data_IF_710149466001
#
_entry.id   IF_710149466001
#
_cell.length_a   1.000
_cell.length_b   1.000
_cell.length_c   1.000
_cell.angle_alpha   90.00
_cell.angle_beta   90.00
_cell.angle_gamma   90.00
#
_symmetry.space_group_name_H-M   'P 1'
#
loop_
_entity.id
_entity.type
_entity.pdbx_description
1 polymer ?
#
# COMPACT_ATOMS: atom_id res chain seq x y z
N UNK A 1 10.95 1.34 13.42
CA UNK A 1 9.88 0.92 12.31
C UNK A 1 10.91 0.47 11.20
N UNK A 2 10.51 -0.19 10.58
CA UNK A 2 11.00 -0.26 9.06
C UNK A 2 10.95 1.42 8.09
N UNK A 3 11.84 2.04 8.01
CA UNK A 3 11.08 3.57 7.07
C UNK A 3 11.33 3.37 5.67
N UNK A 4 10.47 3.60 5.08
CA UNK A 4 9.73 3.91 3.49
C UNK A 4 10.32 4.95 3.53
N UNK A 5 11.45 5.46 2.17
CA UNK A 5 11.53 7.23 1.56
C UNK A 5 10.62 6.99 0.15
N UNK A 6 9.81 7.89 0.36
CA UNK A 6 9.02 8.70 -0.36
C UNK A 6 9.90 8.89 -1.65
N UNK A 7 9.66 8.30 -2.76
CA UNK A 7 10.30 8.88 -3.86
C UNK A 7 10.56 10.37 -4.35
N UNK A 8 9.28 10.84 -3.72
CA UNK A 8 8.54 12.09 -4.13
C UNK A 8 8.98 13.38 -3.27
N UNK A 9 9.73 12.99 -1.93
CA UNK A 9 10.34 13.84 -0.91
C UNK A 9 11.54 13.49 0.14
N UNK A 10 12.18 12.23 -0.77
CA UNK A 10 13.08 11.70 -0.09
C UNK A 10 13.07 11.80 1.63
N UNK A 11 11.98 12.04 2.04
CA UNK A 11 11.43 11.58 3.56
C UNK A 11 10.97 10.24 3.70
N UNK A 12 11.69 9.64 5.02
CA UNK A 12 10.30 8.73 5.36
C UNK A 12 9.13 8.93 5.56
N UNK A 13 8.48 8.25 5.17
CA UNK A 13 6.63 8.12 4.74
C UNK A 13 6.59 7.89 6.22
N UNK A 14 5.30 8.65 6.69
CA UNK A 14 4.54 8.57 7.99
C UNK A 14 3.36 6.97 8.05
N UNK A 15 3.43 6.78 9.28
CA UNK A 15 2.14 5.59 9.20
C UNK A 15 1.10 6.26 9.37
N UNK A 16 -0.06 5.70 8.74
CA UNK A 16 -1.42 6.59 8.83
C UNK A 16 -2.16 5.46 9.68
N UNK A 17 -3.04 6.21 10.65
CA UNK A 17 -4.23 5.62 10.90
C UNK A 17 -4.99 6.23 11.29
N UNK A 18 -6.58 5.52 11.35
CA UNK A 18 -7.78 6.01 11.30
C UNK A 18 -8.26 5.76 12.56
N UNK A 19 -8.26 6.96 13.61
CA UNK A 19 -8.91 7.44 15.19
C UNK A 19 -10.19 8.04 14.88
N UNK A 20 -11.59 7.40 15.18
CA UNK A 20 -12.46 8.45 15.37
C UNK A 20 -12.45 9.16 13.66
N UNK A 21 -12.63 8.11 12.81
CA UNK A 21 -12.94 8.69 11.42
C UNK A 21 -11.66 9.49 10.65
N UNK A 22 -10.69 10.08 11.62
CA UNK A 22 -10.25 11.09 10.86
C UNK A 22 -8.32 10.69 10.92
N UNK A 23 -8.20 10.66 9.79
CA UNK A 23 -6.40 10.27 9.73
C UNK A 23 -5.36 10.76 10.65
N UNK A 24 -4.53 9.88 11.13
CA UNK A 24 -3.62 10.47 11.70
C UNK A 24 -1.90 9.69 11.06
N UNK A 25 -1.25 10.49 11.56
CA UNK A 25 0.19 10.43 10.85
C UNK A 25 1.26 10.50 12.02
N UNK A 26 1.50 9.35 12.03
CA UNK A 26 2.98 9.24 12.93
C UNK A 26 4.19 8.85 12.20
N UNK A 27 5.08 9.32 12.60
CA UNK A 27 6.32 8.55 12.01
C UNK A 27 7.26 8.07 13.70
N UNK A 28 7.57 6.84 13.64
CA UNK A 28 8.38 6.33 14.48
C UNK A 28 9.67 6.57 14.26
N UNK A 29 11.09 6.04 15.24
CA UNK A 29 11.89 5.91 14.60
C UNK A 29 12.27 5.12 14.00
N UNK A 30 13.13 4.79 12.66
CA UNK A 30 13.46 4.02 12.11
C UNK A 30 14.55 3.53 11.88
N UNK A 31 14.65 1.76 12.28
CA UNK A 31 15.94 1.06 12.88
C UNK A 31 16.74 0.87 11.41
N UNK A 32 16.39 1.36 10.24
CA UNK A 32 16.57 0.86 8.66
C UNK A 32 16.01 1.77 7.68
N UNK A 33 16.26 2.60 6.97
CA UNK A 33 15.75 3.11 5.83
C UNK A 33 15.55 2.78 4.29
N UNK A 34 14.58 2.20 3.93
CA UNK A 34 14.42 1.48 2.58
C UNK A 34 13.90 2.46 1.33
N UNK A 35 14.15 2.17 0.53
CA UNK A 35 13.47 2.81 -1.31
C UNK A 35 12.40 1.86 -2.09
N UNK A 36 12.59 0.73 -1.18
CA UNK A 36 11.93 0.02 -2.25
C UNK A 36 10.53 -0.80 -1.38
N UNK A 37 9.18 -1.11 -1.83
CA UNK A 37 8.08 -1.78 -1.34
C UNK A 37 8.50 -3.14 -1.03
N UNK A 38 9.37 -4.08 -1.40
CA UNK A 38 9.86 -5.81 -1.46
C UNK A 38 10.96 -5.55 -0.23
N UNK A 39 11.54 -4.67 -0.10
CA UNK A 39 12.71 -4.67 0.63
C UNK A 39 12.47 -4.23 1.60
N UNK A 40 11.05 -2.86 1.89
CA UNK A 40 10.14 -2.92 3.12
C UNK A 40 9.78 -3.87 4.09
N UNK A 41 9.01 -4.93 3.16
CA UNK A 41 8.73 -6.03 3.73
C UNK A 41 9.73 -7.40 3.62
N UNK A 42 10.33 -7.59 2.93
CA UNK A 42 11.68 -8.43 3.37
C UNK A 42 12.63 -8.22 4.62
N UNK A 43 12.36 -6.24 4.91
CA UNK A 43 12.92 -6.24 5.95
C UNK A 43 12.25 -6.61 7.43
N UNK A 44 11.00 -6.21 7.45
CA UNK A 44 9.95 -6.60 8.62
C UNK A 44 9.66 -8.32 8.24
N UNK A 45 9.91 -9.29 7.08
CA UNK A 45 10.40 -11.30 7.90
C UNK A 45 11.20 -10.83 8.67
N UNK A 46 12.43 -9.85 8.19
CA UNK A 46 13.78 -10.46 9.23
C UNK A 46 13.59 -9.50 10.41
N UNK A 47 12.58 -9.30 11.56
CA UNK A 47 11.87 -8.66 12.65
C UNK A 47 12.54 -7.38 12.94
N UNK A 48 12.73 -6.52 11.89
CA UNK A 48 13.62 -5.42 11.99
C UNK A 48 12.51 -4.10 11.89
N UNK A 49 11.38 -4.38 12.56
CA UNK A 49 10.44 -3.54 13.10
C UNK A 49 8.97 -3.43 12.19
N UNK A 50 7.94 -2.74 12.34
CA UNK A 50 6.81 -2.16 11.90
C UNK A 50 6.99 -1.94 10.71
N UNK A 51 5.82 -2.39 9.52
CA UNK A 51 5.70 -1.54 8.44
C UNK A 51 4.73 -1.39 8.19
N UNK A 52 4.15 -0.51 7.42
CA UNK A 52 2.41 -0.32 6.71
C UNK A 52 2.97 -0.72 5.03
N UNK A 53 1.70 -1.75 4.41
CA UNK A 53 1.47 -2.00 3.07
C UNK A 53 0.13 -2.41 2.90
N UNK A 54 0.30 -2.24 2.03
CA UNK A 54 -1.18 -3.24 1.34
C UNK A 54 -1.20 -4.38 2.01
N UNK A 55 -2.39 -5.15 2.18
CA UNK A 55 -1.87 -6.51 2.31
C UNK A 55 -1.95 -7.59 1.35
N UNK A 56 -2.30 -7.10 0.04
CA UNK A 56 -2.01 -8.18 -1.30
C UNK A 56 -0.72 -8.17 -0.94
N UNK A 57 0.57 -7.40 -0.50
CA UNK A 57 1.91 -7.75 -0.82
C UNK A 57 2.24 -8.60 0.48
N UNK A 58 1.49 -8.78 1.30
CA UNK A 58 1.71 -9.32 2.66
C UNK A 58 1.17 -10.77 3.03
N UNK A 59 0.22 -11.09 2.17
CA UNK A 59 -0.81 -12.15 2.61
C UNK A 59 -0.86 -13.53 2.62
N UNK A 60 0.79 -13.34 1.83
CA UNK A 60 1.77 -15.19 1.91
C UNK A 60 2.05 -15.50 3.32
N UNK A 61 2.86 -14.21 3.87
CA UNK A 61 3.59 -13.35 4.91
C UNK A 61 3.01 -14.10 6.26
N UNK A 62 1.69 -13.32 6.27
CA UNK A 62 0.50 -13.48 6.99
C UNK A 62 0.25 -14.89 7.35
N UNK A 63 -0.13 -15.41 6.05
CA UNK A 63 -1.05 -16.71 6.07
C UNK A 63 0.40 -17.88 6.51
N UNK A 64 1.41 -17.74 6.60
CA UNK A 64 2.37 -18.75 6.35
C UNK A 64 2.95 -18.05 8.49
N UNK A 65 2.47 -17.01 9.40
CA UNK A 65 2.98 -16.56 10.50
C UNK A 65 4.31 -15.49 10.24
N UNK A 66 4.93 -15.53 9.99
CA UNK A 66 6.30 -14.53 9.33
C UNK A 66 5.95 -13.50 9.53
N UNK A 67 4.69 -12.81 9.45
CA UNK A 67 4.06 -11.94 9.48
C UNK A 67 3.20 -11.37 10.63
N UNK A 68 2.80 -10.64 11.53
CA UNK A 68 1.49 -10.87 12.44
C UNK A 68 0.97 -8.94 12.35
N UNK A 69 -0.49 -9.03 11.63
CA UNK A 69 -0.94 -7.48 11.24
C UNK A 69 -1.00 -7.01 13.24
N UNK A 70 -0.88 -6.03 13.16
CA UNK A 70 -1.33 -5.45 14.58
C UNK A 70 -2.14 -4.10 14.12
N UNK A 71 -2.36 -3.92 15.66
CA UNK A 71 -3.78 -2.87 15.54
C UNK A 71 -4.58 -2.90 14.33
N UNK A 72 -5.57 -3.91 14.28
CA UNK A 72 -6.57 -4.08 13.28
C UNK A 72 -7.71 -3.21 13.04
N UNK A 73 -7.90 -2.23 14.75
CA UNK A 73 -9.04 -1.71 15.20
C UNK A 73 -8.39 -0.35 14.36
N UNK A 74 -7.43 0.12 13.90
CA UNK A 74 -7.01 1.26 13.42
C UNK A 74 -6.62 1.23 11.99
N UNK A 75 -7.19 0.71 10.68
CA UNK A 75 -6.72 0.80 9.61
C UNK A 75 -6.52 2.05 8.94
N UNK A 76 -5.70 1.96 7.93
CA UNK A 76 -5.46 3.10 7.46
C UNK A 76 -6.65 3.34 6.48
N UNK A 77 -6.94 4.38 6.42
CA UNK A 77 -8.01 5.23 5.12
C UNK A 77 -7.57 4.16 3.53
N UNK A 78 -8.90 4.00 3.13
CA UNK A 78 -8.43 3.04 1.75
C UNK A 78 -7.69 4.17 0.66
N UNK A 79 -6.84 3.62 0.33
CA UNK A 79 -6.02 4.93 -0.83
C UNK A 79 -7.47 4.18 -2.38
N UNK A 80 -7.38 5.61 -3.19
CA UNK A 80 -7.87 5.16 -4.40
C UNK A 80 -6.71 4.61 -5.35
N UNK A 81 -7.13 3.42 -6.09
CA UNK A 81 -6.32 3.16 -7.43
C UNK A 81 -7.15 3.19 -8.54
N UNK A 82 -5.74 3.99 -9.09
CA UNK A 82 -6.30 4.97 -10.64
C UNK A 82 -5.84 4.04 -11.84
N UNK A 83 -6.04 4.14 -12.99
CA UNK A 83 -5.25 3.94 -14.13
C UNK A 83 -4.89 5.03 -14.94
N UNK A 84 -3.72 4.90 -15.11
CA UNK A 84 -2.97 5.89 -15.80
C UNK A 84 -2.52 5.84 -16.79
N UNK A 85 -2.70 6.31 -18.18
CA UNK A 85 -2.41 6.48 -19.13
C UNK A 85 -2.24 7.62 -19.79
N UNK A 86 -1.36 7.77 -21.18
CA UNK A 86 -0.85 8.58 -21.81
C UNK A 86 -2.87 9.68 -22.39
N UNK A 87 -2.20 10.80 -22.42
CA UNK A 87 -3.03 12.05 -22.86
C UNK A 87 -3.34 12.06 -24.14
N UNK A 88 -4.01 10.75 -25.10
CA UNK A 88 -4.00 11.24 -26.53
C UNK A 88 -5.39 11.47 -27.00
N UNK A 89 -5.65 12.22 -28.35
CA UNK A 89 -7.26 12.27 -29.00
C UNK A 89 -7.63 12.11 -29.32
N UNK A 90 -7.08 10.54 -29.54
CA UNK A 90 -7.85 8.89 -29.54
C UNK A 90 -7.46 7.42 -28.65
N UNK A 91 -8.67 7.15 -28.08
CA UNK A 91 -7.81 5.95 -27.14
C UNK A 91 -7.87 4.68 -28.38
N UNK A 92 -6.91 4.25 -28.45
CA UNK A 92 -7.03 2.81 -29.13
C UNK A 92 -8.32 1.45 -28.91
N UNK A 93 -8.73 1.17 -29.33
CA UNK A 93 -9.93 -0.06 -28.85
C UNK A 93 -9.19 -0.85 -27.98
N UNK A 94 -8.06 -1.46 -28.39
CA UNK A 94 -7.57 -2.30 -27.36
C UNK A 94 -6.96 -2.00 -25.89
N UNK A 95 -6.62 -0.32 -25.86
CA UNK A 95 -6.33 0.31 -24.46
C UNK A 95 -7.51 0.80 -23.95
N UNK A 96 -9.12 0.98 -24.45
CA UNK A 96 -10.21 1.16 -23.88
C UNK A 96 -10.89 -0.37 -23.25
N UNK A 97 -10.64 -1.35 -24.39
CA UNK A 97 -11.03 -2.49 -23.51
C UNK A 97 -10.18 -2.87 -22.22
N UNK A 98 -9.13 -2.81 -22.23
CA UNK A 98 -8.09 -3.21 -21.13
C UNK A 98 -8.27 -2.34 -19.75
N UNK A 99 -8.67 -1.07 -20.21
CA UNK A 99 -9.51 0.04 -19.34
C UNK A 99 -10.69 -0.64 -18.61
N UNK A 100 -11.82 -0.89 -19.54
CA UNK A 100 -13.10 -1.12 -19.34
C UNK A 100 -13.11 -2.15 -18.51
N UNK A 101 -12.18 -3.34 -18.78
CA UNK A 101 -11.74 -4.86 -18.05
C UNK A 101 -11.30 -4.47 -16.85
N UNK A 102 -10.05 -3.77 -16.54
CA UNK A 102 -9.44 -3.53 -15.51
C UNK A 102 -10.50 -2.80 -14.38
N UNK A 103 -11.17 -2.07 -14.81
CA UNK A 103 -12.06 -0.94 -13.89
C UNK A 103 -13.63 -2.13 -13.60
N UNK A 104 -13.52 -2.98 -14.20
CA UNK A 104 -14.50 -3.84 -14.03
C UNK A 104 -14.34 -5.03 -12.94
N UNK A 105 -13.00 -4.91 -12.94
CA UNK A 105 -12.33 -6.20 -12.22
C UNK A 105 -11.82 -5.77 -10.73
N UNK A 106 -11.36 -4.56 -10.98
CA UNK A 106 -10.96 -4.10 -9.58
C UNK A 106 -11.78 -3.29 -8.91
N UNK A 107 -12.76 -2.65 -9.71
CA UNK A 107 -14.32 -1.77 -9.41
C UNK A 107 -15.29 -3.05 -8.32
N UNK A 108 -15.26 -4.00 -8.50
CA UNK A 108 -15.84 -5.46 -7.85
C UNK A 108 -15.69 -5.71 -6.49
N UNK A 109 -14.02 -5.01 -6.19
CA UNK A 109 -13.30 -5.97 -4.98
C UNK A 109 -12.97 -4.18 -3.99
N UNK A 110 -13.74 -3.42 -4.32
CA UNK A 110 -13.99 -2.06 -3.35
C UNK A 110 -15.40 -2.68 -2.44
N UNK A 111 -16.71 -3.56 -3.31
CA UNK A 111 -17.57 -3.70 -2.81
C UNK A 111 -17.74 -4.92 -1.63
N UNK A 112 -16.74 -5.49 -1.28
CA UNK A 112 -16.71 -6.88 -0.68
C UNK A 112 -15.96 -6.75 0.38
N UNK A 113 -15.86 -5.59 1.38
CA UNK A 113 -15.16 -5.80 2.72
C UNK A 113 -16.65 -4.90 3.52
#
# INVERSE_FOLDING_TARGET
MVGLLSPDTSQIAPLVFCTDGKPRRMTLPAVITVTGAETNVASACLGLGLIQTPRYRTKGEVDRGVLVEVLPDHPPSALPVHILYAPTRQLSPRLRLFIDWAAARFGAEQDGE
#
